data_IF_732443525930
#
_entry.id   IF_732443525930
#
_cell.length_a   1.000
_cell.length_b   1.000
_cell.length_c   1.000
_cell.angle_alpha   90.00
_cell.angle_beta   90.00
_cell.angle_gamma   90.00
#
_symmetry.space_group_name_H-M   'P 1'
#
loop_
_entity.id
_entity.type
_entity.pdbx_description
1 polymer ?
#
# COMPACT_ATOMS: atom_id res chain seq x y z
N UNK A 1 -20.04 -10.96 -4.20
CA UNK A 1 -18.96 -9.67 -4.14
C UNK A 1 -19.39 -8.65 -3.52
N UNK A 2 -17.77 -8.31 -2.75
CA UNK A 2 -17.44 -7.16 -1.42
C UNK A 2 -17.20 -6.42 -2.29
N UNK A 3 -17.75 -5.23 -2.45
CA UNK A 3 -17.14 -4.15 -3.34
C UNK A 3 -15.71 -3.58 -2.46
N UNK A 4 -14.55 -3.10 -2.92
CA UNK A 4 -13.03 -2.37 -2.01
C UNK A 4 -12.62 -1.67 -3.01
N UNK A 5 -11.79 -0.68 -2.29
CA UNK A 5 -11.06 0.26 -3.19
C UNK A 5 -9.51 -0.39 -2.64
N UNK A 6 -8.63 -1.04 -3.90
CA UNK A 6 -7.39 -1.50 -4.18
C UNK A 6 -6.63 -0.39 -3.95
N UNK A 7 -5.19 -0.07 -3.27
CA UNK A 7 -4.44 0.81 -3.06
C UNK A 7 -3.02 0.36 -3.02
N UNK A 8 -1.96 1.05 -4.26
CA UNK A 8 -0.55 0.34 -4.65
C UNK A 8 -0.04 1.63 -3.78
N UNK A 9 0.90 0.57 -3.48
CA UNK A 9 2.18 1.47 -2.82
C UNK A 9 3.42 0.97 -3.18
N UNK A 10 4.22 1.85 -3.84
CA UNK A 10 6.04 1.76 -4.29
C UNK A 10 6.75 2.28 -3.00
N UNK A 11 6.28 2.81 -1.79
CA UNK A 11 7.13 3.01 -0.85
C UNK A 11 7.57 3.99 -0.89
N UNK A 12 7.10 5.63 -1.50
CA UNK A 12 7.31 6.77 -1.81
C UNK A 12 6.31 7.37 -0.91
N UNK A 13 6.79 8.70 -0.42
CA UNK A 13 5.68 9.34 0.02
C UNK A 13 4.56 9.74 -0.77
N UNK A 14 5.03 10.32 -1.71
CA UNK A 14 4.34 10.30 -2.55
C UNK A 14 2.77 9.37 -2.63
N UNK A 15 3.52 8.58 -2.91
CA UNK A 15 1.86 7.12 -2.85
C UNK A 15 1.43 7.12 -1.73
N UNK A 16 2.41 7.19 -0.57
CA UNK A 16 1.60 7.62 0.75
C UNK A 16 0.85 8.37 0.98
N UNK A 17 1.02 9.37 0.87
CA UNK A 17 0.02 11.26 0.52
C UNK A 17 -0.83 10.70 -0.39
N UNK A 18 -0.58 10.30 -1.47
CA UNK A 18 -1.81 9.77 -2.38
C UNK A 18 -2.88 8.74 -1.92
N UNK A 19 -2.61 7.56 -0.98
CA UNK A 19 -3.42 6.92 -0.35
C UNK A 19 -4.13 7.58 0.63
N UNK A 20 -4.53 8.78 0.74
CA UNK A 20 -5.57 9.40 1.56
C UNK A 20 -7.06 9.87 0.33
N UNK A 21 -6.18 10.37 -0.57
CA UNK A 21 -8.06 10.08 -1.30
C UNK A 21 -8.42 8.92 -1.09
N UNK A 22 -7.95 7.51 -2.40
CA UNK A 22 -8.70 6.62 -2.04
C UNK A 22 -9.70 5.94 -0.57
N UNK A 23 -8.49 6.32 0.30
CA UNK A 23 -8.44 5.68 1.87
C UNK A 23 -10.37 7.02 2.52
N UNK A 24 -9.99 8.09 1.99
CA UNK A 24 -11.39 8.79 2.32
C UNK A 24 -12.51 8.66 1.57
N UNK A 25 -12.39 8.31 0.24
CA UNK A 25 -13.14 7.97 -0.33
C UNK A 25 -14.00 6.12 -0.20
N UNK A 26 -12.78 5.25 0.02
CA UNK A 26 -13.44 4.32 1.22
C UNK A 26 -14.15 4.50 2.07
N UNK A 27 -14.04 5.61 2.93
CA UNK A 27 -15.28 5.61 4.50
C UNK A 27 -16.23 6.21 3.80
N UNK A 28 -16.12 7.70 2.94
CA UNK A 28 -17.17 8.07 2.30
C UNK A 28 -18.29 7.20 1.94
N UNK A 29 -17.66 5.83 1.43
CA UNK A 29 -18.57 4.75 1.05
C UNK A 29 -19.55 3.59 1.71
N UNK A 30 -18.55 3.61 2.69
CA UNK A 30 -18.31 2.23 3.94
C UNK A 30 -17.80 0.98 2.87
N UNK A 31 -16.83 1.49 2.38
CA UNK A 31 -16.21 0.33 1.77
C UNK A 31 -14.91 -0.02 2.22
N UNK A 32 -14.47 -1.76 2.83
CA UNK A 32 -12.79 -1.70 2.52
C UNK A 32 -11.99 -1.26 2.00
N UNK A 33 -10.60 -0.73 2.40
CA UNK A 33 -9.76 -0.46 1.85
C UNK A 33 -8.67 -1.72 1.48
N UNK A 34 -8.11 -2.34 0.55
CA UNK A 34 -6.91 -3.16 0.38
C UNK A 34 -5.29 -2.96 0.09
N UNK A 35 -4.40 -2.28 0.51
CA UNK A 35 -3.14 -1.99 0.23
C UNK A 35 -2.38 -3.26 -0.48
N UNK A 36 -1.48 -2.87 -1.58
CA UNK A 36 -0.63 -3.64 -1.93
C UNK A 36 0.58 -2.82 -2.79
N UNK A 37 1.76 -3.82 -2.29
CA UNK A 37 3.02 -3.30 -2.51
C UNK A 37 3.16 -3.61 -3.50
N UNK A 38 3.74 -3.23 -4.56
CA UNK A 38 5.04 -4.08 -5.73
C UNK A 38 6.19 -3.73 -5.88
N UNK A 39 6.66 -4.50 -6.54
CA UNK A 39 7.93 -4.31 -7.08
C UNK A 39 8.40 -4.73 -8.73
N UNK A 40 9.10 -3.34 -8.99
CA UNK A 40 9.21 -3.71 -10.54
C UNK A 40 10.22 -4.52 -11.33
N UNK A 41 9.61 -5.50 -11.23
CA UNK A 41 11.06 -6.67 -11.77
C UNK A 41 11.44 -6.10 -13.20
N UNK A 42 12.22 -5.49 -13.46
CA UNK A 42 12.83 -5.20 -14.60
C UNK A 42 14.12 -6.11 -14.87
N UNK A 43 14.19 -7.01 -15.96
CA UNK A 43 15.58 -8.03 -16.45
C UNK A 43 16.84 -7.20 -15.57
N UNK A 44 17.08 -6.12 -15.52
CA UNK A 44 18.11 -5.28 -15.63
C UNK A 44 18.27 -5.35 -13.95
N UNK A 45 17.31 -5.05 -13.21
CA UNK A 45 17.17 -4.85 -11.90
C UNK A 45 17.39 -5.86 -11.53
N UNK A 46 16.46 -7.57 -11.99
CA UNK A 46 16.73 -8.50 -10.97
C UNK A 46 17.73 -9.17 -10.85
N UNK A 47 19.13 -9.33 -11.32
CA UNK A 47 19.71 -9.96 -10.36
C UNK A 47 20.32 -9.18 -9.15
N UNK A 48 20.09 -7.88 -8.97
CA UNK A 48 20.58 -6.85 -8.04
C UNK A 48 19.11 -6.59 -7.00
N UNK A 49 18.50 -7.61 -6.98
CA UNK A 49 16.99 -7.32 -5.96
C UNK A 49 17.57 -8.13 -4.49
N UNK A 50 17.06 -7.75 -3.55
CA UNK A 50 17.29 -8.76 -2.35
C UNK A 50 16.53 -9.56 -2.99
N UNK A 51 16.65 -10.72 -1.92
CA UNK A 51 16.31 -11.80 -1.36
C UNK A 51 15.10 -11.75 -1.10
N UNK A 52 14.03 -12.72 -1.76
CA UNK A 52 12.73 -12.81 -1.63
C UNK A 52 12.18 -12.61 0.24
N UNK A 53 13.01 -13.05 0.89
CA UNK A 53 12.20 -12.91 2.64
C UNK A 53 12.24 -10.94 2.41
N UNK A 54 14.08 -10.72 2.27
CA UNK A 54 13.94 -9.29 2.70
C UNK A 54 13.24 -8.54 1.54
N UNK A 55 13.03 -8.42 0.74
CA UNK A 55 11.33 -7.70 -0.46
C UNK A 55 10.06 -8.31 0.70
N UNK A 56 9.95 -9.01 0.91
CA UNK A 56 8.85 -9.42 1.90
C UNK A 56 8.69 -8.15 3.06
N UNK A 57 9.85 -8.68 3.61
CA UNK A 57 9.90 -7.97 5.10
C UNK A 57 9.51 -5.94 4.58
N UNK A 58 10.30 -5.70 4.00
CA UNK A 58 10.28 -4.22 2.94
C UNK A 58 8.79 -3.94 2.62
N UNK A 59 8.10 -4.90 2.37
CA UNK A 59 6.83 -4.53 1.54
C UNK A 59 5.98 -4.83 2.59
N UNK A 60 6.09 -5.81 3.61
CA UNK A 60 5.15 -5.46 5.25
C UNK A 60 5.45 -4.10 5.83
N UNK A 61 6.55 -3.79 5.97
CA UNK A 61 7.04 -2.62 6.83
C UNK A 61 6.35 -1.46 6.13
N UNK A 62 6.41 -1.31 4.71
CA UNK A 62 5.52 0.03 3.86
C UNK A 62 3.95 -0.72 3.78
N UNK A 63 3.69 -1.23 3.93
CA UNK A 63 2.13 -1.95 3.75
C UNK A 63 1.74 -1.39 5.80
N UNK A 64 2.02 -1.64 6.66
CA UNK A 64 2.05 -1.09 8.04
C UNK A 64 2.00 0.29 8.30
N UNK A 65 3.09 0.63 7.98
CA UNK A 65 3.54 2.17 8.37
C UNK A 65 1.68 3.08 7.17
N UNK A 66 2.20 2.46 6.23
CA UNK A 66 0.36 3.11 5.70
C UNK A 66 -0.99 2.88 6.43
N UNK A 67 -0.89 1.30 6.41
CA UNK A 67 -2.02 1.21 7.46
C UNK A 67 -2.13 2.01 8.46
N UNK A 68 -0.95 2.34 9.38
CA UNK A 68 -0.79 3.26 10.52
C UNK A 68 -1.30 4.14 10.12
N UNK A 69 -0.76 5.60 9.49
CA UNK A 69 -1.38 6.28 8.73
C UNK A 69 -2.26 6.72 8.80
N UNK A 70 -2.94 5.45 8.06
CA UNK A 70 -4.54 5.94 7.04
C UNK A 70 -5.31 5.77 7.83
N UNK A 71 -5.32 4.86 9.09
CA UNK A 71 -6.42 4.26 9.84
C UNK A 71 -6.39 5.97 11.43
N UNK A 72 -4.90 6.52 11.40
CA UNK A 72 -4.89 7.54 12.11
C UNK A 72 -5.63 9.05 11.40
N UNK A 73 -6.02 9.02 10.11
CA UNK A 73 -6.63 10.00 9.63
C UNK A 73 -8.72 9.51 8.91
N UNK A 74 -8.96 8.10 9.04
CA UNK A 74 -9.40 7.00 8.81
C UNK A 74 -10.10 5.97 9.20
N UNK A 75 -10.59 6.12 10.83
CA UNK A 75 -10.60 5.29 11.04
C UNK A 75 -12.00 4.15 11.27
N UNK A 76 -12.87 4.60 10.44
CA UNK A 76 -13.82 3.88 9.68
C UNK A 76 -13.46 3.11 8.40
N UNK A 77 -12.34 2.76 7.98
CA UNK A 77 -11.89 2.62 6.67
C UNK A 77 -10.88 1.08 6.59
#
# INVERSE_FOLDING_TARGET
MRLEITVGLDGSAESLSAARWPAREAQLRGLPVRLVHLWLLSPVAAPHLPSGEVRTAVGQRILRGAESELRGHYPDV
#
